data_IF_422765458499
#
_entry.id   IF_422765458499
#
_cell.length_a   1.000
_cell.length_b   1.000
_cell.length_c   1.000
_cell.angle_alpha   90.00
_cell.angle_beta   90.00
_cell.angle_gamma   90.00
#
_symmetry.space_group_name_H-M   'P 1'
#
loop_
_entity.id
_entity.type
_entity.pdbx_description
1 polymer ?
#
# COMPACT_ATOMS: atom_id res chain seq x y z
N UNK A 1 -57.77 -8.85 6.50
CA UNK A 1 -59.12 -8.37 4.82
C UNK A 1 -60.49 -8.84 4.82
N UNK A 2 -60.62 -10.46 5.04
CA UNK A 2 -61.58 -11.16 4.92
C UNK A 2 -62.24 -10.98 5.93
N UNK A 3 -62.50 -10.67 7.64
CA UNK A 3 -62.86 -10.21 8.89
C UNK A 3 -63.53 -8.60 8.65
N UNK A 4 -62.67 -7.52 8.00
CA UNK A 4 -63.17 -6.50 7.91
C UNK A 4 -64.42 -6.46 6.96
N UNK A 5 -64.90 -7.38 6.06
CA UNK A 5 -65.95 -7.18 4.73
C UNK A 5 -67.03 -7.97 4.75
N UNK A 6 -68.01 -8.45 5.73
CA UNK A 6 -68.71 -9.11 6.47
C UNK A 6 -68.96 -9.95 5.36
N UNK A 7 -68.16 -11.19 5.11
CA UNK A 7 -68.24 -12.52 4.41
C UNK A 7 -69.06 -12.00 3.05
N UNK A 8 -69.26 -10.80 2.67
CA UNK A 8 -69.97 -10.49 1.46
C UNK A 8 -68.96 -10.34 0.25
N UNK A 9 -67.85 -10.05 0.50
CA UNK A 9 -66.51 -9.95 -0.84
C UNK A 9 -66.30 -11.17 -1.22
N UNK A 10 -66.59 -10.95 -2.74
CA UNK A 10 -65.77 -12.19 -3.71
C UNK A 10 -64.59 -12.40 -3.39
N UNK A 11 -63.92 -13.76 -3.23
CA UNK A 11 -62.43 -14.40 -2.72
C UNK A 11 -61.78 -13.38 -4.18
N UNK A 12 -62.18 -13.49 -5.69
CA UNK A 12 -61.06 -12.16 -6.54
C UNK A 12 -61.32 -11.36 -6.44
N UNK A 13 -62.53 -10.46 -6.05
CA UNK A 13 -62.02 -9.29 -5.39
C UNK A 13 -61.25 -9.01 -4.40
N UNK A 14 -60.84 -9.59 -3.19
CA UNK A 14 -60.38 -9.60 -2.27
C UNK A 14 -59.08 -9.87 -2.97
N UNK A 15 -58.41 -11.09 -3.71
CA UNK A 15 -57.17 -11.08 -4.07
C UNK A 15 -56.57 -10.27 -5.03
N UNK A 16 -57.79 -9.68 -5.79
CA UNK A 16 -57.08 -8.07 -7.24
C UNK A 16 -56.74 -7.00 -5.69
N UNK A 17 -57.51 -6.92 -4.87
CA UNK A 17 -57.09 -5.88 -3.86
C UNK A 17 -55.88 -5.95 -2.95
N UNK A 18 -55.51 -7.10 -3.30
CA UNK A 18 -54.13 -7.69 -2.10
C UNK A 18 -53.09 -7.61 -2.67
N UNK A 19 -53.50 -8.14 -4.08
CA UNK A 19 -52.56 -7.63 -5.37
C UNK A 19 -52.04 -6.32 -5.30
N UNK A 20 -52.79 -5.36 -5.92
CA UNK A 20 -52.65 -4.49 -5.95
C UNK A 20 -52.10 -3.64 -4.92
N UNK A 21 -51.57 -4.28 -3.55
CA UNK A 21 -50.76 -3.49 -2.43
C UNK A 21 -48.97 -3.97 -2.40
N UNK A 22 -49.14 -5.09 -3.51
CA UNK A 22 -47.87 -5.23 -3.28
C UNK A 22 -46.92 -4.70 -3.80
N UNK A 23 -45.42 -4.77 -3.77
CA UNK A 23 -44.55 -4.43 -5.08
C UNK A 23 -44.64 -4.93 -6.46
N UNK A 24 -44.87 -4.21 -7.70
CA UNK A 24 -44.86 -5.03 -8.91
C UNK A 24 -43.63 -6.30 -8.91
N UNK A 25 -42.79 -6.89 -8.78
CA UNK A 25 -42.11 -7.24 -8.87
C UNK A 25 -42.13 -8.48 -8.15
N UNK A 26 -43.15 -8.28 -6.89
CA UNK A 26 -43.83 -9.46 -6.53
C UNK A 26 -44.88 -10.14 -7.03
N UNK A 27 -45.65 -8.84 -7.82
CA UNK A 27 -47.30 -9.05 -8.24
C UNK A 27 -46.70 -9.96 -9.54
N UNK A 28 -45.40 -9.69 -10.11
CA UNK A 28 -45.22 -10.59 -11.65
C UNK A 28 -45.42 -11.87 -11.12
N UNK A 29 -44.56 -12.15 -10.55
CA UNK A 29 -44.29 -13.51 -10.22
C UNK A 29 -45.50 -14.48 -9.43
N UNK A 30 -46.46 -13.55 -8.65
CA UNK A 30 -47.82 -14.01 -8.38
C UNK A 30 -48.45 -14.26 -9.79
N UNK A 31 -48.58 -13.36 -10.37
CA UNK A 31 -49.72 -13.58 -11.44
C UNK A 31 -49.79 -14.70 -12.25
N UNK A 32 -48.78 -15.63 -12.11
CA UNK A 32 -48.78 -16.71 -12.80
C UNK A 32 -49.46 -18.18 -11.73
N UNK A 33 -50.14 -17.81 -10.32
CA UNK A 33 -50.49 -18.73 -9.53
C UNK A 33 -52.06 -18.34 -9.45
N UNK A 34 -52.68 -19.67 -9.54
CA UNK A 34 -53.83 -19.81 -9.29
C UNK A 34 -54.08 -19.79 -8.36
N UNK A 35 -53.97 -20.06 -7.16
CA UNK A 35 -53.77 -20.60 -5.75
C UNK A 35 -55.14 -19.51 -4.82
N UNK A 36 -55.53 -20.10 -3.63
CA UNK A 36 -56.43 -19.22 -2.83
C UNK A 36 -55.53 -18.47 -2.27
N UNK A 37 -55.85 -17.28 -1.83
CA UNK A 37 -55.59 -15.80 -1.63
C UNK A 37 -54.64 -15.92 -0.23
N UNK A 38 -55.05 -16.85 0.69
CA UNK A 38 -54.10 -17.22 1.83
C UNK A 38 -52.68 -18.22 1.50
N UNK A 39 -52.46 -18.84 0.47
CA UNK A 39 -51.30 -19.20 0.00
C UNK A 39 -50.56 -18.51 -0.97
N UNK A 40 -51.65 -17.80 -1.91
CA UNK A 40 -50.49 -16.58 -2.39
C UNK A 40 -49.93 -15.55 -1.49
N UNK A 41 -50.57 -15.28 0.05
CA UNK A 41 -49.98 -14.54 0.96
C UNK A 41 -48.84 -15.45 1.32
N UNK A 42 -48.84 -16.30 1.92
CA UNK A 42 -47.79 -17.20 2.21
C UNK A 42 -46.77 -17.78 1.16
N UNK A 43 -47.07 -17.32 -0.13
CA UNK A 43 -46.07 -17.02 -1.79
C UNK A 43 -45.53 -15.83 -1.35
N UNK A 44 -46.04 -14.85 -0.94
CA UNK A 44 -45.52 -13.37 -1.04
C UNK A 44 -44.66 -13.16 -0.42
N UNK A 45 -44.63 -13.92 1.17
CA UNK A 45 -43.97 -13.99 2.36
C UNK A 45 -42.86 -14.60 1.93
N UNK A 46 -42.76 -15.64 1.30
CA UNK A 46 -41.57 -16.26 0.93
C UNK A 46 -40.86 -15.34 0.10
N UNK A 47 -41.38 -14.81 -0.64
CA UNK A 47 -40.72 -14.42 -1.89
C UNK A 47 -39.65 -12.56 -1.28
N UNK A 48 -40.57 -12.31 -0.50
CA UNK A 48 -39.72 -10.92 0.28
C UNK A 48 -38.79 -11.56 1.26
N UNK A 49 -38.82 -12.86 1.65
CA UNK A 49 -37.79 -13.06 2.83
C UNK A 49 -36.87 -13.56 1.69
N UNK A 50 -36.68 -14.17 0.37
CA UNK A 50 -35.73 -14.93 -0.06
C UNK A 50 -34.89 -13.47 -1.17
N UNK A 51 -35.69 -12.64 -1.05
CA UNK A 51 -34.89 -11.34 -1.51
C UNK A 51 -34.28 -10.60 -0.45
N UNK A 52 -34.98 -10.47 1.02
CA UNK A 52 -34.04 -9.76 1.35
C UNK A 52 -32.55 -10.21 1.99
N UNK A 53 -32.52 -11.87 1.80
CA UNK A 53 -31.40 -12.63 1.59
C UNK A 53 -30.56 -12.45 0.60
N UNK A 54 -30.96 -12.18 -0.53
CA UNK A 54 -30.45 -11.71 -1.86
C UNK A 54 -29.82 -10.00 -1.39
N UNK A 55 -30.92 -9.74 -1.01
CA UNK A 55 -30.06 -8.15 -1.06
C UNK A 55 -29.14 -7.94 0.12
N UNK A 56 -29.50 -8.81 1.27
CA UNK A 56 -27.99 -8.76 2.42
C UNK A 56 -27.04 -9.38 1.58
N UNK A 57 -26.97 -10.45 1.29
CA UNK A 57 -26.30 -11.04 0.62
C UNK A 57 -25.27 -10.09 -0.50
N UNK A 58 -25.68 -9.58 -1.58
CA UNK A 58 -25.76 -8.16 -2.56
C UNK A 58 -24.63 -7.53 -1.71
N UNK A 59 -25.25 -6.29 -0.83
CA UNK A 59 -24.54 -5.74 0.14
C UNK A 59 -23.40 -6.33 0.78
N UNK A 60 -23.24 -7.49 1.18
CA UNK A 60 -22.05 -8.00 1.69
C UNK A 60 -20.95 -7.62 0.64
N UNK A 61 -21.32 -8.32 -0.27
CA UNK A 61 -20.21 -8.76 -1.58
C UNK A 61 -19.70 -6.99 -2.40
N UNK A 62 -21.00 -6.36 -2.30
CA UNK A 62 -20.03 -5.16 -2.65
C UNK A 62 -19.88 -4.45 -1.25
N UNK A 63 -19.42 -4.58 -0.59
CA UNK A 63 -18.70 -3.63 0.91
C UNK A 63 -17.29 -4.85 0.49
N UNK A 64 -17.25 -5.79 0.82
CA UNK A 64 -16.04 -6.78 0.11
C UNK A 64 -15.34 -6.42 -0.75
N UNK A 65 -16.06 -5.68 -2.15
CA UNK A 65 -15.41 -5.87 -3.56
C UNK A 65 -15.05 -4.16 -3.33
N UNK A 66 -15.20 -2.95 -1.74
CA UNK A 66 -14.83 -1.62 -1.93
C UNK A 66 -13.83 -1.99 -0.62
N UNK A 67 -13.81 -2.72 -0.30
CA UNK A 67 -12.56 -3.06 0.73
C UNK A 67 -11.10 -3.76 -0.03
N UNK A 68 -11.44 -4.55 -1.06
CA UNK A 68 -10.61 -4.99 -1.98
C UNK A 68 -9.69 -4.41 -2.92
N UNK A 69 -10.90 -3.01 -3.38
CA UNK A 69 -9.82 -2.03 -4.04
C UNK A 69 -9.03 -1.51 -2.92
N UNK A 70 -9.78 -0.86 -2.31
CA UNK A 70 -9.12 -0.11 -1.07
C UNK A 70 -7.31 -0.40 -1.13
N UNK A 71 -7.49 -1.74 -0.26
CA UNK A 71 -6.07 -2.33 -0.09
C UNK A 71 -5.21 -2.91 -1.42
N UNK A 72 -6.02 -2.97 -2.60
CA UNK A 72 -5.25 -2.98 -4.01
C UNK A 72 -4.56 -1.93 -3.79
N UNK A 73 -4.97 -0.66 -4.24
CA UNK A 73 -4.65 0.54 -4.32
C UNK A 73 -3.90 0.96 -2.93
N UNK A 74 -3.35 0.72 -1.90
CA UNK A 74 -2.74 0.68 -0.84
C UNK A 74 -1.33 -0.35 -0.91
N UNK A 75 -2.14 -1.56 -1.60
CA UNK A 75 -0.44 -2.18 -2.28
C UNK A 75 0.24 -1.45 -3.05
N UNK A 76 -0.97 -0.68 -4.83
CA UNK A 76 0.01 -0.33 -5.17
C UNK A 76 1.16 1.23 -4.60
N UNK A 77 0.38 1.40 -3.92
CA UNK A 77 1.04 2.99 -3.23
C UNK A 77 2.32 2.36 -2.90
N UNK A 78 2.36 1.49 -1.44
CA UNK A 78 3.09 0.57 -1.09
C UNK A 78 4.40 0.07 -1.98
N UNK A 79 4.24 -0.51 -3.05
CA UNK A 79 4.86 -1.47 -4.20
C UNK A 79 5.73 0.18 -4.41
N UNK A 80 5.02 1.41 -5.17
CA UNK A 80 5.55 2.65 -5.38
C UNK A 80 6.50 3.10 -4.38
N UNK A 81 6.23 3.71 -3.29
CA UNK A 81 7.42 3.84 -2.09
C UNK A 81 8.26 2.82 -1.72
N UNK A 82 8.22 1.55 -2.23
CA UNK A 82 9.27 0.81 -1.63
C UNK A 82 10.33 0.61 -3.31
N UNK A 83 9.58 0.96 -4.05
CA UNK A 83 10.31 1.41 -5.35
C UNK A 83 11.67 2.36 -5.44
N UNK A 84 10.82 3.93 -5.01
CA UNK A 84 11.29 5.02 -4.87
C UNK A 84 12.27 4.84 -3.78
N UNK A 85 12.43 4.56 -2.42
CA UNK A 85 13.43 3.74 -1.49
C UNK A 85 14.44 3.07 -2.19
N UNK A 86 14.23 2.11 -2.87
CA UNK A 86 15.22 1.21 -3.27
C UNK A 86 16.36 1.97 -4.59
N UNK A 87 15.34 2.81 -4.83
CA UNK A 87 16.30 3.57 -6.15
C UNK A 87 17.48 4.65 -5.21
N UNK A 88 16.40 5.37 -4.26
CA UNK A 88 17.48 6.29 -3.31
C UNK A 88 19.18 5.62 -2.71
N UNK A 89 18.11 4.73 -2.11
CA UNK A 89 19.41 3.90 -1.72
C UNK A 89 20.57 3.31 -2.92
N UNK A 90 20.30 2.92 -4.08
CA UNK A 90 21.36 3.09 -4.95
C UNK A 90 21.79 4.24 -5.10
N UNK A 91 21.22 5.24 -5.54
CA UNK A 91 21.86 6.51 -5.45
C UNK A 91 23.32 7.00 -4.53
N UNK A 92 22.48 6.36 -3.04
CA UNK A 92 23.41 6.51 -1.72
C UNK A 92 24.73 6.01 -1.57
N UNK A 93 24.53 5.01 -2.25
CA UNK A 93 25.94 3.60 -2.26
C UNK A 93 26.35 4.07 -3.78
N UNK A 94 26.33 4.65 -4.78
CA UNK A 94 26.92 5.13 -5.96
C UNK A 94 27.56 6.34 -5.58
N UNK A 95 27.01 7.73 -4.93
CA UNK A 95 27.34 8.61 -4.70
C UNK A 95 28.23 8.91 -2.89
N UNK A 96 28.51 7.82 -2.52
CA UNK A 96 29.76 7.28 -1.83
C UNK A 96 30.70 7.61 -2.39
N UNK A 97 31.57 8.64 -1.48
CA UNK A 97 33.22 8.52 -2.31
C UNK A 97 33.94 7.29 -2.04
N UNK A 98 33.98 6.37 -3.31
CA UNK A 98 35.27 5.59 -2.64
C UNK A 98 36.56 6.45 -2.40
N UNK A 99 36.74 6.40 -0.94
CA UNK A 99 36.89 7.34 -0.52
C UNK A 99 38.51 6.46 -0.69
N UNK A 100 39.01 7.39 -1.93
CA UNK A 100 40.28 7.03 -2.59
C UNK A 100 41.54 6.64 -1.58
N UNK A 101 41.81 5.94 -0.85
CA UNK A 101 43.14 5.25 -0.18
C UNK A 101 44.12 5.58 -1.49
N UNK A 102 44.12 7.05 -1.47
CA UNK A 102 45.74 7.49 -1.88
C UNK A 102 46.59 6.69 -1.01
N UNK A 103 46.83 5.23 -1.91
CA UNK A 103 47.89 4.13 -1.33
C UNK A 103 49.04 5.50 -1.57
N UNK A 104 49.42 5.54 -0.12
CA UNK A 104 50.56 6.55 -0.05
C UNK A 104 51.80 5.45 -0.40
N UNK A 105 51.86 4.58 -1.50
CA UNK A 105 52.59 3.50 -1.27
C UNK A 105 53.85 4.76 -2.60
N UNK A 106 55.14 5.00 -1.59
CA UNK A 106 56.05 4.93 -2.42
C UNK A 106 56.78 6.47 -2.48
N UNK A 107 56.38 7.44 -0.79
CA UNK A 107 57.28 8.36 -0.42
C UNK A 107 58.74 7.16 -0.11
N UNK A 108 59.52 7.55 -1.52
CA UNK A 108 60.96 6.91 -0.93
C UNK A 108 61.71 7.34 0.53
N UNK A 109 61.27 6.61 1.62
CA UNK A 109 61.74 6.96 3.08
C UNK A 109 63.30 8.07 3.07
N UNK A 110 63.96 7.49 2.01
CA UNK A 110 65.47 8.54 1.83
C UNK A 110 64.90 10.05 0.96
N UNK A 111 64.09 10.40 0.34
CA UNK A 111 63.37 11.33 -0.01
C UNK A 111 62.99 12.66 1.33
N UNK A 112 62.04 11.59 1.68
CA UNK A 112 61.58 12.40 3.01
C UNK A 112 62.48 12.53 4.32
N UNK A 113 63.35 11.89 4.28
CA UNK A 113 64.34 11.82 5.60
C UNK A 113 65.61 13.27 4.67
N UNK A 114 65.77 13.45 3.92
CA UNK A 114 66.47 14.09 2.99
C UNK A 114 66.08 15.71 2.96
N UNK A 115 64.96 15.92 2.94
CA UNK A 115 63.68 17.29 2.76
C UNK A 115 63.50 17.44 4.33
N UNK A 116 63.50 16.40 5.10
CA UNK A 116 63.56 16.85 6.30
C UNK A 116 64.90 17.42 7.07
N UNK A 117 66.11 16.90 7.01
CA UNK A 117 66.97 17.17 7.21
C UNK A 117 67.13 18.42 7.07
N UNK A 118 67.20 18.61 5.19
CA UNK A 118 67.53 20.05 4.42
C UNK A 118 66.54 21.43 5.41
N UNK A 119 65.40 20.84 6.04
CA UNK A 119 64.05 22.10 6.72
C UNK A 119 64.52 22.24 8.12
N UNK A 120 65.79 21.48 8.58
CA UNK A 120 65.89 21.48 10.11
C UNK A 120 67.19 22.53 10.04
N UNK A 121 68.17 22.02 8.85
CA UNK A 121 69.67 23.22 8.40
C UNK A 121 68.84 24.71 8.46
N UNK A 122 68.18 24.64 7.27
CA UNK A 122 67.16 25.72 7.01
C UNK A 122 67.07 26.60 8.17
N UNK A 123 66.41 26.47 8.92
CA UNK A 123 66.03 27.06 10.37
C UNK A 123 67.04 27.15 11.53
N UNK A 124 67.68 25.78 11.61
CA UNK A 124 68.68 25.96 12.71
C UNK A 124 70.20 26.03 12.07
N UNK A 125 70.24 25.87 10.93
CA UNK A 125 71.84 26.11 10.45
C UNK A 125 72.90 24.79 11.24
N UNK A 126 73.93 25.77 11.50
CA UNK A 126 74.95 23.55 12.22
C UNK A 126 74.02 23.62 13.28
N UNK A 127 73.19 24.07 14.18
CA UNK A 127 72.58 23.79 15.36
C UNK A 127 71.62 22.78 15.40
N UNK A 128 71.16 21.92 14.33
CA UNK A 128 70.28 21.32 13.92
C UNK A 128 70.33 20.19 15.02
N UNK A 129 69.20 20.29 15.78
CA UNK A 129 69.25 19.28 16.73
C UNK A 129 68.99 17.53 16.27
N UNK A 130 68.22 17.25 14.88
CA UNK A 130 67.81 16.45 14.36
C UNK A 130 68.44 15.74 12.93
N UNK A 131 69.49 15.84 13.32
CA UNK A 131 70.72 16.12 11.86
C UNK A 131 70.89 14.58 12.02
N UNK A 132 70.37 13.58 11.25
CA UNK A 132 71.22 12.46 11.61
C UNK A 132 71.87 11.65 10.22
N UNK A 133 72.81 11.33 10.75
CA UNK A 133 74.17 10.51 9.30
C UNK A 133 73.69 9.52 8.33
N UNK A 134 73.84 9.70 7.01
CA UNK A 134 74.88 10.68 6.51
C UNK A 134 74.29 11.91 6.18
N UNK A 135 74.50 13.10 6.95
CA UNK A 135 74.38 14.69 6.11
C UNK A 135 75.17 15.20 5.25
N UNK A 136 74.46 15.66 4.09
CA UNK A 136 75.52 16.35 3.15
C UNK A 136 75.37 18.01 3.11
N UNK A 137 74.81 18.23 4.76
CA UNK A 137 74.95 19.76 5.13
C UNK A 137 76.02 20.34 4.83
N UNK A 138 77.09 20.85 4.38
CA UNK A 138 78.29 21.60 3.85
C UNK A 138 78.07 23.24 4.95
N UNK A 139 78.19 23.49 6.32
CA UNK A 139 78.87 24.81 6.61
C UNK A 139 79.85 25.05 5.77
N UNK A 140 79.59 26.59 5.32
CA UNK A 140 80.88 27.40 4.20
C UNK A 140 80.53 29.07 5.11
#
# INVERSE_FOLDING_TARGET
MRELGNSSLSEDFLKTLWMQRLPSEIQTILAVSTESLDKLAKLADTIVDVKADTDRNVLAVKVANSEFEILRDEVKVLRKEIQELKQDLRKYTQNTPKKDRRDSAGRSASRERTRNIRVFHKKYGKNAYRCTQPCSFSDN
#
